data_IF_300283778831
#
_entry.id   IF_300283778831
#
_cell.length_a   1.000
_cell.length_b   1.000
_cell.length_c   1.000
_cell.angle_alpha   90.00
_cell.angle_beta   90.00
_cell.angle_gamma   90.00
#
_symmetry.space_group_name_H-M   'P 1'
#
loop_
_entity.id
_entity.type
_entity.pdbx_description
1 polymer ?
#
# COMPACT_ATOMS: atom_id res chain seq x y z
N UNK A 1 12.71 12.59 -10.42
CA UNK A 1 13.24 12.85 -8.79
C UNK A 1 12.15 13.84 -8.49
N UNK A 2 11.78 12.80 -7.52
CA UNK A 2 10.53 13.81 -6.50
C UNK A 2 11.37 14.83 -5.65
N UNK A 3 10.27 15.27 -5.32
CA UNK A 3 10.79 16.83 -4.66
C UNK A 3 11.34 17.22 -3.46
N UNK A 4 12.37 17.76 -3.34
CA UNK A 4 13.21 17.81 -1.94
C UNK A 4 11.98 18.48 -0.93
N UNK A 5 11.38 17.64 0.64
CA UNK A 5 10.85 18.03 1.21
C UNK A 5 11.16 17.89 2.69
N UNK A 6 10.96 18.98 3.25
CA UNK A 6 11.94 18.57 4.53
C UNK A 6 11.61 18.11 5.48
N UNK A 7 12.22 17.28 6.29
CA UNK A 7 11.23 15.72 6.97
C UNK A 7 10.81 14.47 6.85
N UNK A 8 10.99 14.94 5.32
CA UNK A 8 10.40 13.17 4.19
C UNK A 8 11.74 12.99 3.63
N UNK A 9 11.67 11.72 3.44
CA UNK A 9 12.89 10.98 2.94
C UNK A 9 11.76 9.86 1.87
N UNK A 10 11.63 9.85 0.82
CA UNK A 10 11.46 8.99 -0.35
C UNK A 10 12.63 7.88 -1.05
N UNK A 11 13.01 7.00 -0.75
CA UNK A 11 13.53 6.34 -1.19
C UNK A 11 12.71 4.97 -1.90
N UNK A 12 13.14 5.12 -3.37
CA UNK A 12 12.35 4.01 -4.41
C UNK A 12 13.41 2.59 -4.08
N UNK A 13 12.86 1.66 -4.07
CA UNK A 13 13.27 0.13 -4.37
C UNK A 13 12.65 -0.39 -5.60
N UNK A 14 13.78 -1.32 -5.68
CA UNK A 14 13.02 -2.78 -6.75
C UNK A 14 14.03 -4.14 -6.37
N UNK A 15 13.05 -5.16 -6.37
CA UNK A 15 13.58 -5.93 -6.03
C UNK A 15 13.38 -7.51 -6.52
N UNK A 16 13.67 -8.78 -6.95
CA UNK A 16 13.26 -9.24 -7.87
C UNK A 16 14.33 -10.65 -6.46
N UNK A 17 14.03 -11.77 -7.50
CA UNK A 17 14.47 -13.12 -7.37
C UNK A 17 16.24 -13.51 -6.51
N UNK A 18 17.03 -12.75 -7.45
CA UNK A 18 18.29 -12.56 -7.42
C UNK A 18 18.72 -11.34 -6.03
N UNK A 19 18.13 -10.72 -6.37
CA UNK A 19 18.29 -8.78 -5.62
C UNK A 19 17.96 -8.87 -4.19
N UNK A 20 16.57 -9.98 -3.84
CA UNK A 20 16.32 -9.87 -2.38
C UNK A 20 17.07 -10.17 -1.54
N UNK A 21 18.12 -9.54 -0.15
CA UNK A 21 18.46 -9.98 0.58
C UNK A 21 17.95 -9.16 1.63
N UNK A 22 18.79 -9.77 3.11
CA UNK A 22 18.09 -9.10 4.09
C UNK A 22 19.24 -7.51 3.94
N UNK A 23 20.44 -7.28 3.76
CA UNK A 23 21.28 -6.47 3.08
C UNK A 23 20.56 -5.90 2.17
N UNK A 24 19.30 -5.98 1.39
CA UNK A 24 19.03 -5.05 0.36
C UNK A 24 17.91 -4.77 1.08
N UNK A 25 17.10 -5.06 1.47
CA UNK A 25 15.74 -5.01 2.54
C UNK A 25 16.65 -3.61 3.52
N UNK A 26 17.92 -4.12 4.44
CA UNK A 26 18.13 -2.62 5.28
C UNK A 26 18.42 -1.76 3.93
N UNK A 27 19.18 -1.85 3.20
CA UNK A 27 19.49 -0.53 2.52
C UNK A 27 18.67 0.03 1.58
N UNK A 28 17.49 -0.44 1.60
CA UNK A 28 16.17 -0.07 0.58
C UNK A 28 15.27 1.10 2.22
N UNK A 29 15.96 0.77 3.51
CA UNK A 29 15.24 1.37 4.52
C UNK A 29 13.96 0.83 4.64
N UNK A 30 13.72 -0.82 4.32
CA UNK A 30 12.83 -1.56 5.28
C UNK A 30 12.72 -1.63 6.40
N UNK A 31 13.88 -2.42 6.90
CA UNK A 31 13.88 -3.08 8.10
C UNK A 31 15.38 -2.07 8.53
N UNK A 32 15.13 -2.19 10.13
CA UNK A 32 16.10 -1.35 10.75
C UNK A 32 16.30 -0.14 10.72
N UNK A 33 15.06 0.88 10.36
CA UNK A 33 14.72 1.91 9.88
C UNK A 33 13.80 2.89 11.01
N UNK A 34 14.29 3.42 11.94
CA UNK A 34 13.02 3.51 13.21
C UNK A 34 12.15 4.73 12.65
N UNK A 35 12.53 5.84 11.80
CA UNK A 35 11.76 6.41 10.91
C UNK A 35 11.03 6.10 9.71
N UNK A 36 10.97 4.81 9.70
CA UNK A 36 10.29 4.38 8.65
C UNK A 36 8.63 4.45 8.73
N UNK A 37 7.96 5.03 7.73
CA UNK A 37 6.81 5.32 8.27
C UNK A 37 6.01 4.70 7.55
N UNK A 38 5.86 4.28 5.92
CA UNK A 38 4.71 4.15 4.78
C UNK A 38 5.21 3.47 4.21
N UNK A 39 5.17 1.92 3.41
CA UNK A 39 5.67 1.53 2.20
C UNK A 39 4.79 1.28 1.30
N UNK A 40 4.55 1.98 0.13
CA UNK A 40 3.72 1.32 -1.42
C UNK A 40 4.76 0.69 -1.88
N UNK A 41 4.15 -0.52 -2.22
CA UNK A 41 4.68 -1.43 -3.34
C UNK A 41 3.92 -1.83 -3.88
N UNK A 42 4.71 -2.61 -5.35
CA UNK A 42 3.84 -2.97 -6.08
C UNK A 42 4.21 -4.65 -6.45
N UNK A 43 3.80 -5.80 -6.85
CA UNK A 43 4.71 -6.87 -6.79
C UNK A 43 3.80 -7.28 -8.42
N UNK A 44 5.19 -8.04 -8.71
CA UNK A 44 4.53 -8.36 -10.31
C UNK A 44 4.85 -9.73 -10.61
N UNK A 45 4.46 -10.36 -11.44
CA UNK A 45 4.23 -11.81 -12.05
C UNK A 45 4.50 -12.90 -10.60
N UNK A 46 3.94 -12.75 -9.24
CA UNK A 46 4.09 -13.25 -8.03
C UNK A 46 3.18 -14.50 -8.28
N UNK A 47 2.48 -14.94 -9.36
CA UNK A 47 2.21 -16.31 -9.27
C UNK A 47 2.56 -17.24 -10.25
N UNK A 48 4.20 -17.21 -10.49
CA UNK A 48 5.45 -18.22 -10.85
C UNK A 48 5.84 -18.62 -9.40
N UNK A 49 6.02 -19.78 -10.31
CA UNK A 49 6.81 -20.90 -9.03
C UNK A 49 8.10 -20.45 -8.56
N UNK A 50 8.06 -19.94 -6.74
CA UNK A 50 9.03 -19.50 -5.88
C UNK A 50 8.36 -18.44 -5.66
N UNK A 51 7.15 -17.28 -6.11
CA UNK A 51 6.63 -16.33 -5.75
C UNK A 51 6.36 -15.74 -4.41
N UNK A 52 5.21 -17.14 -4.06
CA UNK A 52 5.16 -16.88 -2.66
C UNK A 52 6.59 -17.07 -1.77
N UNK A 53 7.26 -18.09 -2.17
CA UNK A 53 8.48 -17.37 -0.96
C UNK A 53 9.04 -16.15 -0.73
N UNK A 54 8.91 -15.76 -2.46
CA UNK A 54 9.23 -13.97 -2.01
C UNK A 54 8.55 -13.27 -1.60
N UNK A 55 7.44 -13.49 -1.75
CA UNK A 55 6.16 -12.56 -0.96
C UNK A 55 6.86 -12.74 0.76
N UNK A 56 7.15 -14.09 0.91
CA UNK A 56 6.89 -14.27 2.38
C UNK A 56 8.35 -13.10 3.13
N UNK A 57 9.23 -13.79 2.15
CA UNK A 57 10.14 -13.37 2.14
C UNK A 57 10.47 -11.29 2.60
N UNK A 58 9.81 -10.80 1.45
CA UNK A 58 9.21 -9.44 1.23
C UNK A 58 8.42 -8.88 3.02
N UNK A 59 7.39 -9.65 2.78
CA UNK A 59 6.21 -9.26 3.83
C UNK A 59 6.68 -9.44 5.73
N UNK A 60 6.94 -10.80 5.36
CA UNK A 60 7.44 -11.36 6.92
C UNK A 60 8.20 -10.28 7.68
N UNK A 61 9.24 -9.71 7.88
CA UNK A 61 9.82 -8.39 8.17
C UNK A 61 8.96 -7.37 8.24
N UNK A 62 7.94 -6.37 7.48
CA UNK A 62 7.09 -5.40 7.02
C UNK A 62 6.35 -5.46 7.81
N UNK A 63 5.58 -6.78 8.34
CA UNK A 63 4.65 -7.42 8.67
C UNK A 63 4.65 -7.00 10.90
N UNK A 64 6.23 -7.47 10.87
CA UNK A 64 6.59 -7.28 11.89
C UNK A 64 6.69 -5.80 12.45
N UNK A 65 7.08 -4.39 11.03
CA UNK A 65 7.23 -2.98 11.48
C UNK A 65 6.00 -2.42 11.67
N UNK A 66 6.27 -1.20 12.49
CA UNK A 66 5.43 -0.09 12.77
C UNK A 66 4.88 0.95 11.68
N UNK A 67 5.29 0.11 10.29
CA UNK A 67 5.31 1.10 9.22
C UNK A 67 3.57 0.67 8.67
N UNK A 68 3.23 1.35 7.70
CA UNK A 68 2.26 1.26 7.28
C UNK A 68 2.52 0.83 6.05
N UNK A 69 1.97 -0.35 5.50
CA UNK A 69 2.18 -1.35 4.37
C UNK A 69 1.27 -1.00 3.61
N UNK A 70 1.21 -0.78 2.11
CA UNK A 70 -0.14 -0.51 1.46
C UNK A 70 0.21 -1.01 -0.14
N UNK A 71 -0.46 -1.85 -0.87
CA UNK A 71 -0.31 -1.94 -2.39
C UNK A 71 -0.92 -2.94 -2.87
N UNK A 72 -0.25 -3.81 -3.89
CA UNK A 72 -1.06 -4.74 -4.96
C UNK A 72 -0.32 -5.45 -6.01
N UNK A 73 -1.11 -6.82 -5.86
CA UNK A 73 -0.01 -8.04 -6.87
C UNK A 73 -0.57 -6.89 -8.18
N UNK A 74 0.52 -6.65 -8.79
CA UNK A 74 0.17 -6.27 -10.51
C UNK A 74 0.40 -7.30 -11.48
N UNK A 75 0.24 -6.86 -12.71
CA UNK A 75 0.29 -7.68 -14.11
C UNK A 75 2.04 -7.66 -14.35
N UNK A 76 2.43 -6.32 -14.52
CA UNK A 76 3.35 -5.96 -15.15
C UNK A 76 3.52 -4.24 -14.13
N UNK A 77 5.19 -3.39 -14.58
CA UNK A 77 5.26 -2.68 -13.87
C UNK A 77 6.27 -1.68 -15.04
N UNK A 78 6.55 -0.32 -15.07
CA UNK A 78 6.81 0.08 -15.80
C UNK A 78 7.83 1.01 -14.96
N UNK A 79 9.18 0.22 -14.88
CA UNK A 79 10.45 0.46 -14.19
C UNK A 79 11.72 1.08 -15.14
N UNK A 80 12.88 1.80 -14.80
CA UNK A 80 13.62 1.80 -15.69
C UNK A 80 14.38 0.44 -15.69
N UNK A 81 15.17 0.30 -16.67
CA UNK A 81 15.83 -1.38 -17.09
C UNK A 81 16.67 -1.14 -16.04
N UNK A 82 16.84 -2.81 -15.26
CA UNK A 82 17.89 -2.80 -14.14
C UNK A 82 18.57 -4.19 -15.12
N UNK A 83 19.95 -4.66 -14.64
CA UNK A 83 20.59 -5.47 -15.06
C UNK A 83 20.18 -6.66 -14.18
N UNK A 84 19.62 -6.42 -13.22
CA UNK A 84 19.20 -7.78 -11.83
C UNK A 84 18.42 -8.67 -12.36
N UNK A 85 17.40 -8.07 -13.26
CA UNK A 85 16.27 -9.12 -13.10
C UNK A 85 16.35 -8.81 -14.74
N UNK A 86 15.94 -10.61 -15.68
CA UNK A 86 15.43 -10.44 -16.91
C UNK A 86 13.92 -10.29 -16.74
N UNK A 87 13.21 -10.41 -18.69
CA UNK A 87 12.29 -10.05 -18.73
C UNK A 87 11.27 -11.43 -18.67
N UNK A 88 10.15 -10.70 -17.58
CA UNK A 88 9.50 -12.48 -17.12
C UNK A 88 9.72 -13.28 -15.79
N UNK A 89 10.50 -12.45 -15.80
CA UNK A 89 10.86 -12.23 -13.83
C UNK A 89 9.70 -11.97 -13.04
N UNK A 90 9.59 -12.48 -11.47
CA UNK A 90 9.11 -11.89 -10.72
C UNK A 90 9.67 -10.77 -9.80
N UNK A 91 9.11 -10.15 -9.06
CA UNK A 91 9.54 -8.60 -8.48
C UNK A 91 8.41 -8.08 -8.03
N UNK A 92 9.38 -6.98 -6.88
CA UNK A 92 8.55 -5.73 -6.56
C UNK A 92 9.17 -4.41 -6.62
N UNK A 93 8.37 -3.40 -7.28
CA UNK A 93 8.73 -2.18 -7.01
C UNK A 93 7.99 -1.18 -5.90
N UNK A 94 8.87 -0.65 -5.67
CA UNK A 94 7.98 0.35 -4.41
C UNK A 94 8.63 1.64 -3.74
N UNK A 95 7.98 2.28 -2.70
CA UNK A 95 8.70 3.29 -2.16
C UNK A 95 8.46 3.07 -0.49
N UNK A 96 9.69 3.50 -0.03
CA UNK A 96 9.78 3.39 1.43
C UNK A 96 9.98 5.22 1.75
N UNK A 97 8.53 5.79 1.89
CA UNK A 97 8.36 6.95 3.16
C UNK A 97 9.05 7.37 4.50
N UNK A 98 9.95 7.47 4.96
CA UNK A 98 10.89 8.10 5.90
C UNK A 98 10.60 9.22 6.57
N UNK A 99 10.73 9.42 7.97
CA UNK A 99 10.66 10.72 8.61
C UNK A 99 9.63 11.11 9.39
N UNK A 100 9.87 12.29 9.98
CA UNK A 100 8.75 12.37 11.05
C UNK A 100 7.32 13.43 10.82
N UNK A 101 7.67 13.81 9.51
CA UNK A 101 6.30 14.14 9.07
C UNK A 101 5.74 13.63 8.52
N UNK A 102 6.12 12.03 7.83
CA UNK A 102 5.42 11.12 6.88
C UNK A 102 4.55 10.50 8.32
N UNK A 103 3.39 10.46 7.46
CA UNK A 103 1.73 10.07 8.38
C UNK A 103 1.38 9.28 7.29
N UNK A 104 0.43 8.15 8.02
CA UNK A 104 -0.16 6.87 7.18
C UNK A 104 -1.11 6.82 8.01
N UNK A 105 -2.61 6.15 7.45
CA UNK A 105 -3.56 5.66 7.50
C UNK A 105 -4.66 4.76 6.38
N UNK A 106 -4.45 3.51 6.81
CA UNK A 106 -5.28 2.63 6.20
C UNK A 106 -6.30 1.90 6.68
N UNK A 107 -7.35 1.48 5.34
CA UNK A 107 -8.37 1.13 6.23
C UNK A 107 -8.85 0.11 5.02
N UNK A 108 -8.91 -1.62 5.28
CA UNK A 108 -9.67 -2.57 4.35
C UNK A 108 -10.94 -2.34 4.10
N UNK A 109 -11.52 -2.30 2.86
CA UNK A 109 -12.85 -2.81 2.71
C UNK A 109 -13.08 -4.03 1.93
N UNK A 110 -13.12 -4.82 3.32
CA UNK A 110 -13.36 -6.38 3.21
C UNK A 110 -14.64 -6.65 2.04
N UNK A 111 -14.45 -8.34 1.89
CA UNK A 111 -15.43 -8.57 0.89
C UNK A 111 -16.79 -8.61 1.49
N UNK A 112 -16.92 -8.13 2.62
CA UNK A 112 -18.86 -8.17 2.32
C UNK A 112 -19.28 -6.82 2.34
N UNK A 113 -18.17 -5.92 2.22
CA UNK A 113 -18.69 -4.49 1.79
C UNK A 113 -19.13 -4.10 0.13
N UNK A 114 -20.38 -4.48 0.04
CA UNK A 114 -20.76 -4.93 -0.90
C UNK A 114 -21.80 -3.17 -2.00
N UNK A 115 -21.76 -2.31 -0.51
CA UNK A 115 -23.07 -0.96 -0.68
C UNK A 115 -22.26 0.07 -1.23
N UNK A 116 -22.93 1.02 -1.36
CA UNK A 116 -21.52 2.41 -1.48
C UNK A 116 -21.97 3.00 -0.43
N UNK A 117 -23.29 2.90 0.75
CA UNK A 117 -22.99 3.33 2.39
C UNK A 117 -22.62 2.73 3.27
N UNK A 118 -22.34 1.44 2.90
CA UNK A 118 -20.87 0.84 3.52
C UNK A 118 -19.83 1.08 3.73
N UNK A 119 -19.15 0.86 2.11
CA UNK A 119 -17.98 1.66 1.66
C UNK A 119 -17.66 3.09 2.22
N UNK A 120 -18.39 3.87 2.00
CA UNK A 120 -18.09 5.22 2.68
C UNK A 120 -18.21 5.06 4.12
N UNK A 121 -19.02 4.58 5.53
CA UNK A 121 -18.74 4.03 6.16
C UNK A 121 -17.22 3.43 6.96
N UNK A 122 -16.73 2.56 6.35
CA UNK A 122 -15.45 2.11 6.18
C UNK A 122 -14.37 2.88 6.01
N UNK A 123 -14.76 4.15 4.34
CA UNK A 123 -13.32 4.94 4.64
C UNK A 123 -13.32 6.15 5.81
N UNK A 124 -14.60 6.23 6.02
CA UNK A 124 -14.82 7.79 7.10
C UNK A 124 -13.99 7.21 8.61
N UNK A 125 -13.68 5.60 8.67
CA UNK A 125 -12.55 5.35 9.27
C UNK A 125 -11.63 5.91 10.03
N UNK A 126 -10.81 6.21 8.50
CA UNK A 126 -9.20 6.79 8.40
C UNK A 126 -9.45 8.48 8.86
N UNK A 127 -10.73 8.95 9.17
CA UNK A 127 -10.97 10.37 9.71
C UNK A 127 -11.02 10.20 11.18
N UNK A 128 -10.17 9.20 12.16
CA UNK A 128 -10.10 8.43 13.59
C UNK A 128 -8.80 9.12 13.15
N UNK A 129 -7.32 8.90 11.96
CA UNK A 129 -6.14 9.39 12.20
C UNK A 129 -6.20 10.96 12.31
N UNK A 130 -6.68 12.12 12.18
CA UNK A 130 -6.97 13.05 12.27
C UNK A 130 -5.49 13.31 11.23
N UNK A 131 -5.27 13.25 10.03
CA UNK A 131 -4.74 13.23 8.96
C UNK A 131 -4.99 14.36 8.33
N UNK A 132 -4.12 15.89 8.23
CA UNK A 132 -4.47 16.85 7.12
C UNK A 132 -5.17 16.37 5.75
N UNK A 133 -5.67 16.96 5.07
CA UNK A 133 -6.26 16.85 3.47
C UNK A 133 -5.36 17.60 2.82
N UNK A 134 -4.62 18.69 3.71
CA UNK A 134 -3.32 19.16 2.30
C UNK A 134 -2.14 18.45 2.68
N UNK A 135 -1.34 18.63 1.35
CA UNK A 135 -0.27 17.75 1.59
C UNK A 135 -0.07 15.99 2.22
N UNK A 136 -1.53 15.67 1.35
CA UNK A 136 -1.92 14.54 1.73
C UNK A 136 -2.14 13.75 0.19
N UNK A 137 -2.24 12.40 -0.01
CA UNK A 137 -2.33 11.33 -1.37
C UNK A 137 -3.32 10.18 -0.80
N UNK A 138 -4.77 10.12 -1.48
CA UNK A 138 -5.28 9.19 -1.79
C UNK A 138 -4.32 8.07 -1.97
N UNK A 139 -4.05 6.74 -1.64
CA UNK A 139 -4.01 5.51 -2.82
C UNK A 139 -5.49 4.21 -2.35
N UNK A 140 -5.66 3.92 -3.56
CA UNK A 140 -6.78 2.72 -3.79
C UNK A 140 -6.17 1.47 -4.21
N UNK A 141 -5.85 0.34 -3.81
CA UNK A 141 -5.43 -1.01 -4.28
C UNK A 141 -6.69 -1.62 -4.23
N UNK A 142 -7.24 -2.22 -5.16
CA UNK A 142 -8.82 -2.41 -5.34
C UNK A 142 -8.28 -3.95 -5.94
N UNK A 143 -9.06 -5.26 -5.67
CA UNK A 143 -8.81 -6.04 -5.97
C UNK A 143 -10.14 -6.67 -7.31
N UNK A 144 -9.63 -6.74 -8.43
CA UNK A 144 -10.15 -7.08 -9.96
C UNK A 144 -10.78 -7.58 -9.82
N UNK A 145 -11.46 -8.31 -8.52
CA UNK A 145 -12.74 -9.15 -8.90
C UNK A 145 -13.75 -7.87 -7.91
N UNK A 146 -13.72 -6.79 -7.32
CA UNK A 146 -14.06 -5.68 -6.74
C UNK A 146 -14.78 -4.88 -8.23
N UNK A 147 -15.05 -3.44 -7.94
CA UNK A 147 -15.53 -2.75 -8.87
C UNK A 147 -17.41 -2.55 -9.35
N UNK A 148 -17.30 -2.08 -10.47
CA UNK A 148 -18.47 -2.01 -11.27
C UNK A 148 -19.89 -3.91 -11.00
N UNK A 149 -19.37 -4.66 -11.17
CA UNK A 149 -19.74 -5.77 -11.16
C UNK A 149 -20.11 -6.17 -10.00
N UNK A 150 -19.47 -5.76 -9.11
CA UNK A 150 -19.37 -6.40 -7.28
C UNK A 150 -20.29 -5.44 -6.95
N UNK A 151 -20.61 -4.35 -6.93
CA UNK A 151 -21.25 -3.54 -6.63
C UNK A 151 -22.91 -3.34 -7.32
N UNK A 152 -22.91 -4.29 -8.43
CA UNK A 152 -24.57 -4.45 -8.97
C UNK A 152 -24.52 -3.51 -9.80
N UNK A 153 -23.87 -3.29 -10.93
CA UNK A 153 -23.22 -2.26 -11.65
C UNK A 153 -23.19 -1.15 -11.41
N UNK A 154 -22.81 -0.47 -10.14
CA UNK A 154 -22.74 1.12 -9.82
C UNK A 154 -21.10 0.79 -10.07
N UNK A 155 -20.68 1.95 -11.03
CA UNK A 155 -19.34 2.27 -11.27
C UNK A 155 -19.06 3.27 -10.22
N UNK A 156 -18.12 3.73 -9.52
CA UNK A 156 -17.08 4.17 -9.05
C UNK A 156 -17.51 4.14 -7.36
N UNK A 157 -18.00 3.13 -6.73
CA UNK A 157 -18.54 3.08 -5.54
C UNK A 157 -17.71 3.73 -4.62
N UNK A 158 -16.45 2.73 -4.50
CA UNK A 158 -15.50 2.93 -3.39
C UNK A 158 -14.64 4.53 -4.08
N UNK A 159 -14.57 4.59 -4.90
CA UNK A 159 -13.73 6.21 -5.20
C UNK A 159 -14.69 7.48 -4.97
N UNK A 160 -15.61 7.67 -5.20
CA UNK A 160 -17.08 8.58 -5.07
C UNK A 160 -16.96 8.26 -3.30
N UNK A 161 -16.73 7.04 -2.48
CA UNK A 161 -17.08 7.20 -1.18
C UNK A 161 -15.73 8.01 -1.18
N UNK A 162 -15.11 8.07 -1.12
CA UNK A 162 -13.52 8.14 -0.53
C UNK A 162 -13.74 10.02 -0.98
N UNK A 163 -13.55 10.40 -2.11
CA UNK A 163 -14.26 11.76 -2.49
C UNK A 163 -15.43 12.67 -1.37
N UNK A 164 -16.28 11.60 -1.20
CA UNK A 164 -17.32 12.44 -0.42
C UNK A 164 -16.66 12.30 1.19
N UNK A 165 -15.74 11.68 1.38
CA UNK A 165 -15.54 12.06 2.98
C UNK A 165 -13.67 12.75 2.94
N UNK A 166 -13.24 12.75 2.14
CA UNK A 166 -12.30 13.61 1.76
C UNK A 166 -12.30 14.30 0.14
N UNK A 167 -12.79 15.32 0.33
CA UNK A 167 -12.89 16.33 -1.31
C UNK A 167 -11.93 16.58 -1.66
N UNK A 168 -10.91 17.45 -0.62
CA UNK A 168 -9.71 17.82 -1.18
C UNK A 168 -8.34 16.75 -1.24
N UNK A 169 -8.36 15.88 -1.04
CA UNK A 169 -7.45 14.53 -1.42
C UNK A 169 -7.26 14.19 -2.75
N UNK A 170 -6.30 14.28 -3.54
CA UNK A 170 -6.34 13.58 -4.61
C UNK A 170 -5.88 12.22 -4.50
N UNK A 171 -7.13 11.02 -5.09
CA UNK A 171 -6.70 10.34 -5.20
C UNK A 171 -6.46 8.80 -6.85
N UNK A 172 -5.17 7.92 -6.16
CA UNK A 172 -4.25 7.91 -6.97
C UNK A 172 -5.01 5.86 -6.97
N UNK A 173 -4.67 5.10 -7.80
CA UNK A 173 -4.80 3.80 -7.54
C UNK A 173 -4.76 2.62 -8.64
N UNK A 174 -5.03 1.56 -8.33
CA UNK A 174 -5.53 0.12 -9.18
C UNK A 174 -5.84 -0.43 -8.78
N UNK A 175 -6.39 -1.04 -10.01
CA UNK A 175 -6.97 -2.77 -9.58
C UNK A 175 -5.56 -3.68 -10.26
N UNK A 176 -6.12 -4.37 -8.62
CA UNK A 176 -4.86 -5.65 -9.15
C UNK A 176 -5.05 -6.94 -9.14
N UNK A 177 -4.58 -8.17 -9.07
CA UNK A 177 -4.58 -9.54 -8.56
C UNK A 177 -4.68 -9.74 -7.14
N UNK A 178 -4.68 -9.12 -6.47
CA UNK A 178 -4.67 -8.89 -5.17
C UNK A 178 -4.50 -7.71 -4.19
N UNK A 179 -4.21 -7.51 -2.83
CA UNK A 179 -4.28 -6.40 -2.35
C UNK A 179 -3.18 -6.60 -1.20
N UNK A 180 -2.34 -5.81 -0.58
CA UNK A 180 -1.06 -5.76 0.09
C UNK A 180 -1.55 -4.48 0.86
N UNK A 181 -1.96 -5.26 2.57
CA UNK A 181 -2.12 -4.09 3.32
C UNK A 181 -2.65 -4.78 4.65
N UNK A 182 -3.27 -3.67 5.44
CA UNK A 182 -4.16 -3.84 6.76
C UNK A 182 -4.85 -2.68 7.21
N UNK A 183 -5.77 -2.80 7.96
CA UNK A 183 -6.04 -1.59 9.16
C UNK A 183 -4.88 -1.14 9.83
N UNK A 184 -4.65 0.06 9.64
CA UNK A 184 -3.77 0.83 10.71
C UNK A 184 -3.44 2.15 10.71
N UNK A 185 -3.46 3.11 11.61
CA UNK A 185 -3.22 4.20 11.49
C UNK A 185 -1.65 4.56 12.20
N UNK A 186 -0.78 5.18 11.74
CA UNK A 186 0.41 5.77 12.12
C UNK A 186 0.49 6.90 11.84
N UNK A 187 0.89 7.68 12.97
CA UNK A 187 0.95 8.84 13.60
C UNK A 187 1.99 9.00 14.48
N UNK A 188 3.01 10.45 14.84
CA UNK A 188 3.80 10.69 15.62
C UNK A 188 4.65 9.34 16.06
N UNK A 189 4.27 9.05 17.57
CA UNK A 189 4.51 7.88 18.23
C UNK A 189 3.59 6.30 18.45
N UNK A 190 2.31 6.65 17.67
CA UNK A 190 1.38 5.51 18.20
C UNK A 190 1.46 4.81 16.75
N UNK A 191 0.59 3.49 16.93
CA UNK A 191 0.44 2.58 16.04
C UNK A 191 -0.80 1.94 16.50
N UNK A 192 -1.95 2.42 15.58
CA UNK A 192 -3.20 1.58 15.95
C UNK A 192 -3.28 0.62 14.99
N UNK A 193 -3.21 -0.80 15.31
CA UNK A 193 -3.47 -1.83 13.84
C UNK A 193 -4.93 -2.66 14.43
N UNK A 194 -5.66 -2.79 14.18
CA UNK A 194 -7.01 -3.36 14.20
C UNK A 194 -6.96 -5.06 13.76
N UNK A 195 -5.97 -5.23 13.25
CA UNK A 195 -6.12 -6.79 12.32
C UNK A 195 -4.82 -7.76 12.58
N UNK A 196 -4.92 -8.85 12.10
CA UNK A 196 -3.95 -10.07 12.84
C UNK A 196 -2.64 -9.07 11.57
N UNK A 197 -1.62 -8.74 12.52
CA UNK A 197 -0.29 -8.50 11.78
C UNK A 197 0.14 -9.27 11.04
N UNK A 198 -0.12 -10.58 11.15
CA UNK A 198 0.36 -11.58 10.09
C UNK A 198 0.07 -11.67 9.07
N UNK A 199 -0.82 -10.92 8.45
CA UNK A 199 -1.67 -11.51 7.42
C UNK A 199 -1.83 -10.32 6.63
N UNK A 200 -0.77 -9.79 5.85
CA UNK A 200 -1.08 -8.43 4.78
C UNK A 200 -1.47 -8.79 3.22
N UNK A 201 -2.06 -10.09 2.99
CA UNK A 201 -2.20 -10.52 1.62
C UNK A 201 -3.30 -10.27 1.55
N UNK A 202 -4.55 -9.88 0.98
CA UNK A 202 -5.66 -10.36 0.77
C UNK A 202 -6.59 -10.53 -0.73
N UNK A 203 -7.30 -10.84 -1.25
CA UNK A 203 -8.41 -11.05 -2.33
C UNK A 203 -10.12 -10.74 -2.23
N UNK A 204 -10.51 -10.09 -3.01
CA UNK A 204 -11.19 -9.36 -3.38
C UNK A 204 -11.62 -8.30 -1.65
N UNK A 205 -10.93 -7.71 -1.82
CA UNK A 205 -10.67 -6.46 -0.79
C UNK A 205 -10.37 -5.46 -1.56
N UNK A 206 -10.40 -4.01 -0.95
CA UNK A 206 -9.78 -2.70 -1.23
C UNK A 206 -8.92 -2.83 -0.09
N UNK A 207 -7.84 -2.16 -0.42
CA UNK A 207 -6.89 -1.45 1.04
C UNK A 207 -6.70 0.05 0.62
N UNK A 208 -7.61 0.93 0.90
CA UNK A 208 -7.67 2.49 0.94
C UNK A 208 -6.79 2.72 1.86
N UNK A 209 -6.01 4.23 1.47
CA UNK A 209 -4.25 4.45 2.09
C UNK A 209 -4.62 5.70 1.86
N UNK A 210 -4.18 6.65 3.30
CA UNK A 210 -3.91 8.01 3.44
C UNK A 210 -1.97 8.21 3.46
N UNK A 211 -1.90 8.91 2.83
CA UNK A 211 -0.03 9.46 3.10
C UNK A 211 0.21 10.47 2.83
N UNK A 212 0.26 11.33 4.07
CA UNK A 212 0.95 12.74 4.15
C UNK A 212 2.22 12.78 4.35
N UNK A 213 2.94 13.92 4.12
CA UNK A 213 4.19 14.08 3.90
C UNK A 213 4.65 15.47 4.54
N UNK A 214 3.91 16.27 5.45
CA UNK A 214 3.83 17.61 5.85
C UNK A 214 3.01 18.82 5.52
#
# INVERSE_FOLDING_TARGET
MFPSMEGVHIKPFHFCKRSISPTALKEAGLVENPELRVVLMFVYEAYKSGGTHFLDQLLKPLAKSRALIAGGLVESVFCPPRHCCSQGSYGVVGLALSGPKVQGASVLLDQDISNPKAAEATIRRLKAAKIPERNTLGFMFACVGRGQNYYSNQSNVEADAFHKVFPNTPLFGLFGNGEIGCDRIIKDDYTLCDTDRDNLQHEYTTVMTLVHLG
#
